data_IF_591450444084
#
_entry.id   IF_591450444084
#
_cell.length_a   1.000
_cell.length_b   1.000
_cell.length_c   1.000
_cell.angle_alpha   90.00
_cell.angle_beta   90.00
_cell.angle_gamma   90.00
#
_symmetry.space_group_name_H-M   'P 1'
#
loop_
_entity.id
_entity.type
_entity.pdbx_description
1 polymer ?
#
# COMPACT_ATOMS: atom_id res chain seq x y z
N UNK A 1 -8.57 -18.90 29.92
CA UNK A 1 -8.33 -17.85 28.95
C UNK A 1 -8.09 -18.16 27.88
N UNK A 2 -8.57 -18.16 26.47
CA UNK A 2 -8.41 -18.30 25.22
C UNK A 2 -7.62 -17.20 25.03
N UNK A 3 -6.06 -17.72 24.41
CA UNK A 3 -5.27 -16.60 23.91
C UNK A 3 -6.18 -15.68 23.08
N UNK A 4 -5.74 -14.09 23.20
CA UNK A 4 -6.16 -12.89 22.63
C UNK A 4 -5.40 -13.06 21.32
N UNK A 5 -6.21 -13.04 20.37
CA UNK A 5 -5.43 -12.83 19.16
C UNK A 5 -4.87 -11.87 18.82
N UNK A 6 -3.79 -11.63 18.54
CA UNK A 6 -3.25 -10.63 18.43
C UNK A 6 -2.99 -10.32 16.62
N UNK A 7 -2.88 -8.42 16.40
CA UNK A 7 -3.23 -8.31 15.01
C UNK A 7 -1.66 -6.86 14.90
N UNK A 8 -1.11 -7.28 14.38
CA UNK A 8 -0.35 -5.59 13.55
C UNK A 8 -1.42 -5.21 12.58
N UNK A 9 -0.78 -3.77 12.86
CA UNK A 9 -2.06 -3.21 11.62
C UNK A 9 -0.48 -1.71 10.97
N UNK A 10 -0.43 -2.25 9.50
CA UNK A 10 0.49 -1.00 8.65
C UNK A 10 -0.88 -0.07 8.17
N UNK A 11 -1.34 1.11 8.44
CA UNK A 11 -1.83 1.84 7.60
C UNK A 11 -1.43 3.38 7.75
N UNK A 12 -1.25 4.25 6.72
CA UNK A 12 -0.79 5.45 6.72
C UNK A 12 -1.70 6.59 7.06
N UNK A 13 -3.03 6.38 6.96
CA UNK A 13 -4.21 7.38 7.38
C UNK A 13 -4.48 7.45 8.94
N UNK A 14 -3.69 7.94 9.53
CA UNK A 14 -4.53 8.33 10.87
C UNK A 14 -5.93 7.71 10.93
N UNK A 15 -6.88 8.66 10.89
CA UNK A 15 -8.41 8.20 10.76
C UNK A 15 -8.90 6.82 10.38
N UNK A 16 -8.05 6.40 9.16
CA UNK A 16 -8.34 5.12 8.49
C UNK A 16 -8.08 3.80 9.46
N UNK A 17 -7.02 4.05 10.41
CA UNK A 17 -6.05 3.47 11.27
C UNK A 17 -6.79 3.15 12.32
N UNK A 18 -7.47 4.64 13.20
CA UNK A 18 -8.07 4.63 14.07
C UNK A 18 -8.99 3.82 14.05
N UNK A 19 -10.27 3.83 12.85
CA UNK A 19 -11.70 3.28 12.63
C UNK A 19 -11.43 2.52 12.43
N UNK A 20 -10.67 1.26 11.69
CA UNK A 20 -10.06 -0.16 11.24
C UNK A 20 -9.91 -0.67 12.79
N UNK A 21 -8.71 -0.29 13.26
CA UNK A 21 -8.90 -0.61 15.13
C UNK A 21 -9.86 -0.63 15.72
N UNK A 22 -10.65 0.42 16.18
CA UNK A 22 -11.87 0.13 16.86
C UNK A 22 -13.21 -0.78 16.33
N UNK A 23 -12.91 -0.49 14.91
CA UNK A 23 -13.98 -1.95 14.56
C UNK A 23 -13.39 -3.06 14.21
N UNK A 24 -12.18 -3.72 14.89
CA UNK A 24 -11.73 -4.91 15.01
C UNK A 24 -11.95 -4.97 16.52
N UNK A 25 -11.28 -4.30 17.29
CA UNK A 25 -11.63 -4.17 18.75
C UNK A 25 -12.31 -4.79 19.40
N UNK A 26 -13.89 -4.29 18.92
CA UNK A 26 -15.40 -4.07 18.78
C UNK A 26 -15.58 -5.92 18.55
N UNK A 27 -14.97 -6.65 17.66
CA UNK A 27 -15.51 -8.13 17.49
C UNK A 27 -14.36 -8.66 18.68
N UNK A 28 -14.68 -9.27 19.31
CA UNK A 28 -14.84 -10.32 20.60
C UNK A 28 -13.65 -11.03 19.93
N UNK A 29 -12.33 -11.31 21.15
CA UNK A 29 -11.43 -11.89 21.25
C UNK A 29 -10.29 -11.45 20.21
N UNK A 30 -10.16 -10.60 19.49
CA UNK A 30 -8.98 -9.81 18.20
C UNK A 30 -8.20 -8.27 19.17
N UNK A 31 -7.19 -8.24 19.33
CA UNK A 31 -6.81 -7.09 19.77
C UNK A 31 -5.48 -6.59 18.71
N UNK A 32 -5.85 -5.32 18.16
CA UNK A 32 -4.35 -4.71 17.63
C UNK A 32 -3.39 -4.40 18.51
N UNK A 33 -2.21 -5.02 18.39
CA UNK A 33 -0.90 -4.83 19.69
C UNK A 33 -0.11 -3.85 19.25
N UNK A 34 -0.06 -3.60 17.73
CA UNK A 34 0.33 -2.51 17.53
C UNK A 34 0.36 -2.31 15.95
N UNK A 35 0.35 -0.57 15.83
CA UNK A 35 -0.01 -0.21 14.64
C UNK A 35 0.90 0.88 13.82
N UNK A 36 1.10 0.59 12.71
CA UNK A 36 2.67 1.63 12.36
C UNK A 36 1.51 2.60 11.47
N UNK A 37 2.40 4.00 10.98
CA UNK A 37 2.06 5.00 9.95
C UNK A 37 2.83 4.58 8.56
N UNK A 38 4.39 3.95 8.60
CA UNK A 38 5.09 4.09 7.70
C UNK A 38 5.25 2.30 7.68
N UNK A 39 6.18 2.29 6.73
CA UNK A 39 6.77 0.60 6.29
C UNK A 39 8.04 0.82 7.20
N UNK A 40 8.74 2.24 7.02
CA UNK A 40 9.73 2.03 8.01
C UNK A 40 9.75 1.97 9.17
N UNK A 41 9.02 2.71 10.14
CA UNK A 41 8.42 2.34 11.24
C UNK A 41 8.14 0.98 11.52
N UNK A 42 7.22 0.46 11.03
CA UNK A 42 6.95 -0.82 10.86
C UNK A 42 8.32 -2.12 11.24
N UNK A 43 8.93 -1.79 10.04
CA UNK A 43 10.54 -2.10 9.57
C UNK A 43 11.19 -2.14 11.20
N UNK A 44 11.76 -0.91 12.06
CA UNK A 44 12.43 -1.14 13.31
C UNK A 44 11.38 -1.72 13.82
N UNK A 45 10.81 -2.15 14.61
CA UNK A 45 9.62 -2.51 15.09
C UNK A 45 9.63 -3.80 14.95
N UNK A 46 9.79 -4.75 13.70
CA UNK A 46 10.14 -5.98 13.35
C UNK A 46 11.29 -6.21 14.13
N UNK A 47 12.54 -5.71 13.90
CA UNK A 47 13.72 -5.88 13.88
C UNK A 47 13.91 -5.95 15.62
N UNK A 48 12.89 -5.70 16.57
CA UNK A 48 13.00 -5.66 17.87
C UNK A 48 12.30 -6.20 18.43
N UNK A 49 11.31 -7.01 17.66
CA UNK A 49 9.72 -8.15 17.92
C UNK A 49 10.45 -9.44 18.68
N UNK A 50 10.14 -9.17 19.80
CA UNK A 50 9.93 -10.81 21.08
C UNK A 50 8.90 -11.66 20.55
N UNK A 51 7.67 -11.30 20.35
CA UNK A 51 6.46 -12.15 19.86
C UNK A 51 5.53 -11.64 18.82
N UNK A 52 5.89 -12.47 17.69
CA UNK A 52 5.31 -12.37 16.74
C UNK A 52 4.01 -12.21 16.48
N UNK A 53 3.13 -11.57 15.88
CA UNK A 53 1.70 -11.24 15.88
C UNK A 53 0.44 -12.62 15.31
N UNK A 54 -0.16 -12.88 15.72
CA UNK A 54 -1.03 -13.68 14.89
C UNK A 54 -1.40 -13.26 13.54
N UNK A 55 -1.54 -12.48 13.55
CA UNK A 55 -2.14 -11.63 11.93
C UNK A 55 -1.04 -10.31 11.83
N UNK A 56 -0.97 -9.76 10.64
CA UNK A 56 -0.47 -8.88 10.26
C UNK A 56 -0.96 -8.05 8.90
N UNK A 57 -2.32 -6.87 9.45
CA UNK A 57 -2.75 -6.40 8.08
C UNK A 57 -1.99 -5.27 7.32
N UNK A 58 -1.53 -5.32 6.50
CA UNK A 58 -0.62 -4.11 5.44
C UNK A 58 -1.60 -3.24 4.46
N UNK A 59 -1.51 -2.26 4.46
CA UNK A 59 -2.41 -1.62 3.60
C UNK A 59 -1.72 -1.52 2.16
N UNK A 60 -2.57 -0.86 1.34
CA UNK A 60 -1.85 -1.60 -0.40
C UNK A 60 -1.60 0.32 -0.51
N UNK A 61 -1.75 1.39 0.39
CA UNK A 61 -1.26 3.07 0.42
C UNK A 61 0.64 2.90 0.15
N UNK A 62 0.78 1.65 0.45
CA UNK A 62 2.23 1.64 0.31
C UNK A 62 2.87 1.32 -1.32
N UNK A 63 4.42 1.28 -1.13
CA UNK A 63 5.00 0.58 -2.56
C UNK A 63 4.79 -1.19 -2.39
N UNK A 64 4.15 -1.96 -3.31
CA UNK A 64 4.22 -3.15 -3.29
C UNK A 64 5.63 -4.05 -3.08
N UNK A 65 6.59 -3.33 -3.76
CA UNK A 65 7.99 -3.55 -3.46
C UNK A 65 8.40 -3.83 -1.84
N UNK A 66 8.28 -2.74 -1.37
CA UNK A 66 8.37 -3.02 -0.20
C UNK A 66 7.46 -3.61 0.93
N UNK A 67 6.51 -3.47 0.39
CA UNK A 67 5.61 -4.63 1.09
C UNK A 67 6.00 -6.13 1.29
N UNK A 68 6.54 -6.48 -0.22
CA UNK A 68 6.84 -7.31 -0.31
C UNK A 68 8.16 -7.60 0.16
N UNK A 69 9.18 -6.78 0.60
CA UNK A 69 10.33 -7.17 1.62
C UNK A 69 9.51 -7.38 3.30
N UNK A 70 9.24 -6.57 3.21
CA UNK A 70 8.19 -6.38 4.89
C UNK A 70 7.58 -7.75 5.19
N UNK A 71 6.99 -8.29 4.09
CA UNK A 71 6.48 -9.56 4.54
C UNK A 71 7.42 -10.60 4.23
N UNK A 72 8.38 -10.48 3.42
CA UNK A 72 9.71 -11.26 3.96
C UNK A 72 10.21 -11.48 5.38
N UNK A 73 10.06 -10.39 5.94
CA UNK A 73 10.78 -10.02 7.14
C UNK A 73 9.95 -10.90 8.16
N UNK A 74 8.69 -10.38 8.35
CA UNK A 74 7.66 -10.73 9.30
C UNK A 74 7.00 -12.50 8.89
N UNK A 75 7.49 -12.96 7.56
CA UNK A 75 7.99 -14.16 7.77
C UNK A 75 9.11 -15.14 8.14
N UNK A 76 10.09 -14.10 8.10
CA UNK A 76 11.44 -14.90 8.62
C UNK A 76 11.01 -14.65 10.27
N UNK A 77 10.53 -13.78 10.87
CA UNK A 77 10.66 -13.37 12.35
C UNK A 77 9.49 -14.96 12.27
N UNK A 78 8.33 -15.28 11.78
CA UNK A 78 7.52 -16.02 11.94
C UNK A 78 6.65 -16.55 11.10
N UNK A 79 7.26 -18.00 10.43
CA UNK A 79 6.16 -18.79 9.18
C UNK A 79 4.60 -18.86 9.79
N UNK A 80 3.87 -18.67 11.08
CA UNK A 80 2.96 -19.14 11.36
C UNK A 80 1.74 -17.83 11.54
N UNK A 81 2.71 -16.43 11.15
CA UNK A 81 2.28 -14.91 11.01
C UNK A 81 0.72 -14.72 9.94
N UNK A 82 -0.15 -14.87 9.81
CA UNK A 82 -1.15 -14.91 8.54
C UNK A 82 -0.84 -13.19 8.01
N UNK A 83 -0.51 -12.89 6.61
CA UNK A 83 -0.79 -11.76 5.90
C UNK A 83 -1.67 -11.35 5.33
N UNK A 84 -1.80 -10.53 5.99
CA UNK A 84 -3.71 -9.99 4.75
C UNK A 84 -3.46 -8.47 4.21
N UNK A 85 -3.51 -8.06 2.91
CA UNK A 85 -3.05 -7.29 2.19
C UNK A 85 -5.09 -6.41 2.40
N UNK A 86 -4.97 -5.44 3.23
CA UNK A 86 -6.22 -4.47 2.98
C UNK A 86 -5.63 -3.51 1.92
N UNK A 87 -7.14 -3.66 0.63
CA UNK A 87 -6.93 -2.97 -0.55
C UNK A 87 -8.52 -2.76 -1.12
N UNK A 88 -7.98 -1.67 -1.98
CA UNK A 88 -9.78 -1.37 -2.66
C UNK A 88 -9.64 -1.65 -3.84
N UNK A 89 -8.60 -2.75 -4.45
CA UNK A 89 -8.76 -3.19 -5.42
C UNK A 89 -8.36 -2.31 -6.69
N UNK A 90 -7.78 -1.03 -6.12
CA UNK A 90 -7.57 -0.26 -7.49
C UNK A 90 -6.61 -0.86 -8.42
N UNK A 91 -5.00 -1.24 -7.42
CA UNK A 91 -4.00 -1.80 -8.19
C UNK A 91 -3.84 -3.50 -8.61
N UNK A 92 -4.48 -4.17 -8.73
CA UNK A 92 -4.90 -5.75 -9.30
C UNK A 92 -3.46 -6.40 -9.69
N UNK A 93 -2.30 -5.49 -10.33
CA UNK A 93 -1.19 -6.27 -10.84
C UNK A 93 -0.42 -6.38 -9.51
N UNK A 94 -0.44 -5.11 -8.71
CA UNK A 94 0.40 -5.61 -7.28
C UNK A 94 -0.30 -6.17 -6.56
N UNK A 95 -1.06 -6.25 -6.71
CA UNK A 95 -2.33 -7.38 -4.94
C UNK A 95 -1.67 -8.83 -5.93
N UNK A 96 -1.75 -9.07 -7.59
CA UNK A 96 -1.28 -10.36 -7.82
C UNK A 96 -0.03 -10.55 -7.49
N UNK A 97 1.37 -9.85 -7.94
CA UNK A 97 2.32 -9.43 -7.42
C UNK A 97 2.90 -10.47 -6.18
N UNK A 98 1.96 -9.48 -4.83
CA UNK A 98 2.74 -9.71 -3.44
C UNK A 98 1.71 -11.25 -3.20
N UNK A 99 0.38 -11.75 -3.82
CA UNK A 99 0.27 -12.78 -3.68
C UNK A 99 1.19 -14.00 -4.63
N UNK A 100 2.05 -14.20 -5.34
CA UNK A 100 3.10 -14.43 -6.15
C UNK A 100 3.93 -14.47 -5.35
N UNK A 101 4.30 -13.73 -4.25
CA UNK A 101 5.38 -13.44 -3.15
C UNK A 101 5.27 -13.98 -1.90
N UNK A 102 4.15 -14.84 -1.55
CA UNK A 102 3.59 -15.01 -0.26
C UNK A 102 2.72 -14.04 1.01
N UNK A 103 2.05 -13.56 -0.07
CA UNK A 103 0.77 -12.91 1.02
C UNK A 103 -0.14 -13.91 1.40
N UNK A 104 -0.64 -14.42 2.16
CA UNK A 104 -1.74 -15.15 2.53
C UNK A 104 -3.52 -14.97 2.09
N UNK A 105 -3.72 -13.56 2.13
CA UNK A 105 -4.94 -12.93 1.79
C UNK A 105 -5.26 -11.71 1.30
N UNK A 106 -6.40 -11.23 1.24
CA UNK A 106 -6.62 -9.84 0.81
C UNK A 106 -7.81 -9.55 1.01
N UNK A 107 -8.02 -8.48 2.15
CA UNK A 107 -9.39 -8.54 2.47
C UNK A 107 -9.90 -6.71 1.83
N UNK A 108 -10.70 -6.86 1.09
CA UNK A 108 -11.17 -5.33 0.20
C UNK A 108 -12.15 -4.71 1.12
N UNK A 109 -11.83 -3.65 1.15
CA UNK A 109 -12.52 -2.12 1.91
C UNK A 109 -14.26 -2.22 1.69
N UNK A 110 -14.96 -2.83 0.58
CA UNK A 110 -15.65 -2.83 0.25
C UNK A 110 -16.61 -4.09 0.77
N UNK A 111 -16.15 -4.77 1.74
CA UNK A 111 -16.43 -6.31 2.31
C UNK A 111 -16.44 -5.73 3.68
N UNK A 112 -17.50 -6.58 3.76
CA UNK A 112 -18.13 -6.40 5.48
C UNK A 112 -16.86 -7.23 6.48
N UNK A 113 -16.38 -6.65 7.83
CA UNK A 113 -15.41 -6.64 8.52
C UNK A 113 -15.81 -8.31 9.09
N UNK A 114 -17.24 -8.69 9.22
CA UNK A 114 -17.46 -9.63 9.38
C UNK A 114 -17.20 -11.11 9.08
N UNK A 115 -16.57 -11.08 7.97
CA UNK A 115 -15.42 -12.18 6.99
C UNK A 115 -14.21 -12.21 7.18
N UNK A 116 -13.63 -10.85 8.32
CA UNK A 116 -11.97 -11.00 8.32
C UNK A 116 -11.80 -12.34 9.25
N UNK A 117 -13.00 -12.32 10.85
CA UNK A 117 -12.95 -12.97 11.77
C UNK A 117 -12.73 -14.67 11.60
N UNK A 118 -13.84 -14.94 10.07
CA UNK A 118 -13.54 -16.29 9.92
C UNK A 118 -12.43 -16.83 9.34
N UNK A 119 -11.73 -16.03 8.53
CA UNK A 119 -10.76 -16.23 7.68
C UNK A 119 -9.62 -16.70 8.19
N UNK A 120 -9.43 -15.27 9.63
CA UNK A 120 -8.24 -15.89 10.71
C UNK A 120 -8.36 -17.13 11.36
N UNK A 121 -9.74 -17.07 11.68
CA UNK A 121 -9.77 -18.75 12.42
C UNK A 121 -9.47 -19.94 11.82
N UNK A 122 -10.40 -19.91 10.53
CA UNK A 122 -10.40 -21.34 9.76
C UNK A 122 -9.22 -21.21 9.09
N UNK A 123 -8.09 -20.53 9.48
CA UNK A 123 -7.09 -20.60 8.18
C UNK A 123 -7.53 -20.74 6.47
N UNK A 124 -9.31 -20.10 6.42
CA UNK A 124 -9.68 -20.67 5.03
C UNK A 124 -8.90 -19.74 4.04
N UNK A 125 -9.01 -19.66 3.01
CA UNK A 125 -8.41 -18.82 1.88
C UNK A 125 -10.02 -17.83 1.99
N UNK A 126 -10.29 -16.34 2.09
CA UNK A 126 -10.88 -15.50 1.89
C UNK A 126 -12.07 -16.05 0.53
N UNK A 127 -13.25 -16.01 1.02
CA UNK A 127 -14.32 -16.43 0.07
C UNK A 127 -14.43 -14.92 -0.84
N UNK A 128 -13.71 -14.62 -1.80
CA UNK A 128 -13.89 -13.56 -2.95
C UNK A 128 -15.29 -13.91 -3.77
N UNK A 129 -15.70 -12.50 -3.76
CA UNK A 129 -16.86 -12.78 -4.33
C UNK A 129 -16.40 -12.84 -5.94
N UNK A 130 -17.06 -14.16 -6.70
CA UNK A 130 -16.73 -14.41 -7.95
C UNK A 130 -15.87 -13.74 -8.97
N UNK A 131 -16.91 -12.23 -9.29
CA UNK A 131 -15.89 -11.18 -9.76
C UNK A 131 -14.46 -10.66 -9.47
N UNK A 132 -14.18 -10.95 -7.76
CA UNK A 132 -13.05 -10.58 -7.48
C UNK A 132 -12.23 -11.43 -7.80
N UNK A 133 -12.52 -13.01 -8.06
CA UNK A 133 -11.77 -14.14 -8.06
C UNK A 133 -11.57 -14.15 -9.52
N UNK A 134 -12.38 -13.92 -10.42
CA UNK A 134 -12.17 -13.86 -11.25
C UNK A 134 -11.33 -12.76 -12.03
N UNK A 135 -11.02 -11.50 -11.40
CA UNK A 135 -10.52 -10.35 -11.99
C UNK A 135 -8.70 -10.65 -11.33
N UNK A 136 -9.01 -11.32 -10.00
CA UNK A 136 -7.50 -11.65 -9.33
C UNK A 136 -6.85 -13.26 -10.95
N UNK A 137 -7.56 -13.99 -10.90
CA UNK A 137 -7.25 -14.82 -11.70
C UNK A 137 -6.82 -14.84 -13.15
N UNK A 138 -7.83 -13.75 -13.80
CA UNK A 138 -7.47 -13.47 -15.32
C UNK A 138 -5.81 -12.46 -14.87
N UNK A 139 -5.62 -11.48 -13.88
CA UNK A 139 -3.88 -11.12 -13.65
C UNK A 139 -3.22 -12.15 -13.46
N UNK A 140 -3.40 -13.33 -12.55
CA UNK A 140 -2.57 -14.29 -11.87
C UNK A 140 -1.72 -15.20 -13.05
N UNK A 141 -2.32 -15.12 -14.57
CA UNK A 141 -1.71 -15.40 -15.92
C UNK A 141 -0.48 -14.62 -16.60
N UNK A 142 -0.75 -13.81 -15.98
CA UNK A 142 -0.02 -12.75 -16.58
C UNK A 142 1.79 -12.86 -16.32
N UNK A 143 2.92 -13.31 -16.64
CA UNK A 143 4.24 -12.61 -16.38
C UNK A 143 4.10 -11.34 -15.73
N UNK A 144 4.27 -10.51 -14.78
CA UNK A 144 4.37 -9.42 -14.38
C UNK A 144 5.73 -9.42 -14.00
N UNK A 145 6.65 -8.21 -14.84
CA UNK A 145 7.92 -7.86 -14.83
C UNK A 145 8.10 -7.03 -13.65
N UNK A 146 9.11 -7.25 -12.67
CA UNK A 146 9.30 -6.13 -11.16
C UNK A 146 9.88 -5.03 -12.05
N UNK A 147 10.28 -4.80 -12.91
CA UNK A 147 10.16 -3.67 -14.20
C UNK A 147 8.47 -2.98 -14.29
N UNK A 148 7.69 -3.62 -14.81
CA UNK A 148 6.52 -3.12 -14.72
C UNK A 148 6.08 -2.63 -13.27
N UNK A 149 5.65 -3.05 -12.24
CA UNK A 149 5.29 -2.74 -11.21
C UNK A 149 6.37 -1.80 -10.30
N UNK A 150 7.84 -1.75 -10.87
CA UNK A 150 8.45 -0.62 -10.54
C UNK A 150 7.99 0.77 -11.86
N UNK A 151 7.60 0.83 -12.43
CA UNK A 151 6.90 1.38 -12.96
C UNK A 151 5.44 2.47 -12.75
N UNK A 152 4.57 1.30 -12.38
CA UNK A 152 3.39 1.80 -11.93
C UNK A 152 3.44 2.32 -10.40
N UNK A 153 4.22 2.17 -9.84
CA UNK A 153 3.99 1.98 -8.15
C UNK A 153 6.04 2.52 -7.51
N UNK A 154 6.53 2.96 -8.70
CA UNK A 154 8.03 3.30 -7.92
C UNK A 154 7.75 4.77 -7.72
N UNK A 155 8.41 5.10 -6.30
CA UNK A 155 8.04 6.43 -5.58
C UNK A 155 8.70 7.41 -6.35
N UNK A 156 7.92 8.56 -5.47
CA UNK A 156 8.39 9.83 -6.63
C UNK A 156 9.92 10.06 -6.23
N UNK A 157 11.03 10.09 -7.02
CA UNK A 157 12.10 10.99 -6.26
C UNK A 157 11.95 12.52 -5.99
N UNK A 158 12.75 13.03 -4.71
CA UNK A 158 12.57 14.10 -4.31
C UNK A 158 12.75 15.22 -5.32
N UNK A 159 13.23 14.98 -6.32
CA UNK A 159 13.26 16.19 -7.93
C UNK A 159 11.91 16.14 -8.31
N UNK A 160 11.13 14.66 -8.58
CA UNK A 160 9.78 14.30 -9.27
C UNK A 160 8.59 15.29 -8.25
N UNK A 161 8.96 14.96 -6.99
CA UNK A 161 8.05 15.72 -5.68
C UNK A 161 8.49 17.60 -5.70
N UNK A 162 9.62 18.09 -5.56
CA UNK A 162 9.49 19.21 -5.98
C UNK A 162 8.87 19.84 -7.55
N UNK A 163 9.10 18.89 -8.45
CA UNK A 163 8.57 19.45 -9.71
C UNK A 163 6.74 19.99 -9.65
N UNK A 164 5.99 18.45 -8.72
CA UNK A 164 4.89 18.62 -8.29
C UNK A 164 4.64 19.84 -7.60
N UNK A 165 5.09 20.00 -6.39
CA UNK A 165 5.07 21.42 -5.69
C UNK A 165 5.00 22.83 -6.67
N UNK A 166 5.81 23.00 -7.53
CA UNK A 166 5.90 24.01 -8.33
C UNK A 166 4.94 23.98 -9.42
N UNK A 167 3.97 22.80 -9.90
CA UNK A 167 3.29 22.54 -10.64
C UNK A 167 1.78 23.62 -10.04
N UNK A 168 2.00 22.83 -8.61
CA UNK A 168 0.97 23.35 -7.45
C UNK A 168 0.76 25.16 -7.73
N UNK A 169 1.85 25.95 -7.73
CA UNK A 169 1.91 27.30 -7.90
C UNK A 169 1.15 27.68 -9.05
N UNK A 170 1.23 26.80 -10.08
CA UNK A 170 0.10 27.44 -11.45
C UNK A 170 1.56 27.94 -12.19
N UNK A 171 3.04 27.69 -12.12
CA UNK A 171 3.81 28.41 -12.85
C UNK A 171 4.11 27.37 -14.54
N UNK A 172 4.14 28.26 -15.16
CA UNK A 172 4.26 27.96 -16.92
C UNK A 172 5.64 26.85 -16.55
N UNK A 173 6.23 25.57 -17.52
CA UNK A 173 6.99 25.13 -17.18
C UNK A 173 8.52 25.99 -17.48
N UNK A 174 8.49 26.60 -18.25
CA UNK A 174 9.87 27.52 -17.95
C UNK A 174 9.97 28.19 -16.76
N UNK A 175 9.18 28.74 -16.10
CA UNK A 175 9.10 29.42 -14.50
C UNK A 175 9.77 27.89 -14.10
N UNK A 176 8.98 27.16 -13.54
CA UNK A 176 9.43 25.82 -13.13
C UNK A 176 10.74 25.42 -13.28
N UNK A 177 11.66 25.89 -14.41
CA UNK A 177 13.07 25.19 -15.24
C UNK A 177 13.72 26.05 -14.60
N UNK A 178 13.30 27.33 -14.50
CA UNK A 178 13.97 28.60 -13.35
C UNK A 178 14.08 28.56 -11.82
N UNK A 179 13.05 28.31 -11.57
CA UNK A 179 12.95 28.12 -9.98
C UNK A 179 13.63 26.69 -9.49
N UNK A 180 14.06 25.72 -10.12
CA UNK A 180 14.61 24.47 -9.84
C UNK A 180 16.09 24.33 -10.12
N UNK A 181 16.37 25.53 -11.16
CA UNK A 181 17.67 25.33 -11.73
C UNK A 181 17.50 24.29 -12.85
N UNK A 182 17.02 24.17 -13.17
CA UNK A 182 16.52 22.89 -14.71
C UNK A 182 16.67 23.07 -15.71
N UNK A 183 17.41 22.71 -16.65
CA UNK A 183 16.37 22.91 -18.32
C UNK A 183 14.98 22.24 -18.65
N UNK A 184 14.57 23.01 -19.19
CA UNK A 184 13.13 22.80 -19.52
C UNK A 184 12.93 21.41 -20.41
N UNK A 185 13.64 21.08 -21.15
CA UNK A 185 13.94 19.39 -21.57
C UNK A 185 13.67 18.16 -20.42
N UNK A 186 14.54 19.02 -18.69
CA UNK A 186 14.63 17.94 -17.76
C UNK A 186 13.27 18.49 -17.33
N UNK A 187 12.63 19.26 -17.00
CA UNK A 187 11.02 19.74 -16.80
C UNK A 187 10.11 18.48 -17.35
N UNK A 188 10.19 18.76 -18.95
CA UNK A 188 9.16 17.65 -19.26
C UNK A 188 9.54 16.54 -19.06
N UNK A 189 10.72 15.64 -18.61
CA UNK A 189 11.08 14.73 -18.35
C UNK A 189 10.58 13.89 -16.98
N UNK A 190 10.54 14.89 -16.21
CA UNK A 190 10.01 14.92 -15.22
C UNK A 190 8.15 15.01 -14.96
N UNK A 191 7.60 15.60 -15.80
CA UNK A 191 6.34 15.52 -16.48
C UNK A 191 6.01 14.13 -16.87
N UNK A 192 6.63 13.62 -17.87
CA UNK A 192 6.72 12.48 -18.34
C UNK A 192 6.37 11.18 -17.67
N UNK A 193 7.63 11.23 -16.63
CA UNK A 193 7.84 10.14 -15.32
C UNK A 193 6.67 10.21 -14.57
N UNK A 194 6.49 11.16 -14.32
CA UNK A 194 5.50 11.59 -13.15
C UNK A 194 3.94 11.27 -13.36
N UNK A 195 3.41 11.62 -14.53
CA UNK A 195 2.54 11.12 -15.61
C UNK A 195 2.32 9.54 -15.10
N UNK A 196 3.12 9.62 -15.53
CA UNK A 196 2.88 7.94 -15.81
C UNK A 196 3.12 7.14 -14.42
N UNK A 197 4.15 7.49 -13.50
CA UNK A 197 4.49 6.99 -12.19
C UNK A 197 2.50 7.20 -10.75
N UNK A 198 2.07 8.05 -11.61
CA UNK A 198 0.67 8.88 -10.95
C UNK A 198 -0.69 7.96 -12.36
N UNK A 199 -0.28 7.61 -13.34
CA UNK A 199 -0.95 7.25 -13.80
C UNK A 199 -2.11 8.36 -14.25
N UNK A 200 -1.51 9.58 -14.81
CA UNK A 200 -2.62 10.45 -15.13
C UNK A 200 -1.98 11.15 -16.22
N UNK A 201 -3.05 12.09 -16.99
CA UNK A 201 -2.66 12.57 -18.07
C UNK A 201 -2.62 13.97 -18.33
N UNK A 202 -3.07 14.65 -17.06
CA UNK A 202 -3.07 16.12 -16.98
C UNK A 202 -2.24 16.47 -15.56
N UNK A 203 -2.15 18.07 -16.32
CA UNK A 203 -1.57 18.59 -14.60
C UNK A 203 -2.45 18.56 -13.51
N UNK A 204 -3.39 19.10 -13.81
CA UNK A 204 -4.58 19.43 -12.32
C UNK A 204 -4.54 18.00 -11.39
N UNK A 205 -4.88 16.67 -12.32
CA UNK A 205 -5.01 15.59 -12.07
C UNK A 205 -3.89 14.94 -11.59
N UNK A 206 -2.32 15.22 -11.86
CA UNK A 206 -1.29 14.99 -11.25
C UNK A 206 -1.22 15.71 -9.85
N UNK A 207 -1.44 16.73 -9.59
CA UNK A 207 -0.83 17.94 -8.74
C UNK A 207 -2.55 16.66 -7.32
N UNK A 208 -3.51 17.20 -7.78
CA UNK A 208 -4.36 16.26 -7.10
C UNK A 208 -4.64 14.91 -6.80
N UNK A 209 -4.07 14.05 -7.47
CA UNK A 209 -3.77 12.83 -6.69
C UNK A 209 -2.48 13.14 -6.03
N UNK A 210 -1.07 13.61 -6.46
CA UNK A 210 -0.27 13.93 -5.51
C UNK A 210 -0.88 14.15 -4.17
N UNK A 211 -1.34 15.03 -4.36
CA UNK A 211 -2.56 15.64 -2.71
C UNK A 211 -2.88 14.45 -2.17
N UNK A 212 -3.86 13.77 -2.68
CA UNK A 212 -4.60 12.50 -2.13
C UNK A 212 -3.58 11.43 -1.61
N UNK A 213 -2.22 11.48 -2.17
CA UNK A 213 -1.67 10.66 -1.76
C UNK A 213 -0.10 11.19 -0.49
N UNK A 214 -0.57 12.03 -0.05
CA UNK A 214 0.17 12.99 1.08
C UNK A 214 1.88 13.13 0.31
N UNK A 215 2.02 12.94 -0.89
CA UNK A 215 3.39 13.17 -1.94
C UNK A 215 3.46 14.79 -1.81
N UNK A 216 2.87 15.67 -1.34
CA UNK A 216 3.04 16.98 -1.25
C UNK A 216 1.63 17.99 -0.36
N UNK A 217 1.59 18.78 0.37
CA UNK A 217 0.87 19.66 0.80
C UNK A 217 0.85 21.31 0.30
N UNK A 218 -0.70 21.95 0.31
CA UNK A 218 -0.64 22.97 -0.12
C UNK A 218 -0.48 24.18 0.81
#
# INVERSE_FOLDING_TARGET
>A
MQPMFSIHYLEEKILTRTAFQLAIEKQVDCRVVYSAASTHEYWRYLEQLHQPPDLCILSDCYHYIELMKLMKLIKSNSSHTYILLKSDAKYMKGICFLLKHGLDGIFFTDEPLIDLKQCVWSRTKFKLSASKLKLITNNLKGDFSIKELQYNTSPLTQNEINFIQACAKDLTYEAIAAELQKSVSTIYGYRDRVFKKLQVKQRTAMVMTALKRNYIDL
#
